data_IF_095279782386
#
_entry.id   IF_095279782386
#
_cell.length_a   1.000
_cell.length_b   1.000
_cell.length_c   1.000
_cell.angle_alpha   90.00
_cell.angle_beta   90.00
_cell.angle_gamma   90.00
#
_symmetry.space_group_name_H-M   'P 1'
#
loop_
_entity.id
_entity.type
_entity.pdbx_description
1 polymer ?
#
# COMPACT_ATOMS: atom_id res chain seq x y z
N UNK A 1 -13.39 15.69 2.96
CA UNK A 1 -14.32 15.23 2.13
C UNK A 1 -13.88 16.01 0.71
N UNK A 2 -14.15 14.53 -0.25
CA UNK A 2 -14.21 15.50 -1.63
C UNK A 2 -15.57 14.43 -2.10
N UNK A 3 -15.58 15.38 -3.88
CA UNK A 3 -16.91 14.38 -4.47
C UNK A 3 -16.34 14.11 -5.60
N UNK A 4 -16.47 12.40 -6.22
CA UNK A 4 -16.50 11.55 -7.37
C UNK A 4 -17.02 11.28 -8.07
N UNK A 5 -16.45 11.64 -9.25
CA UNK A 5 -17.11 10.61 -10.62
C UNK A 5 -16.42 9.85 -10.76
N UNK A 6 -16.66 8.45 -10.77
CA UNK A 6 -16.02 6.92 -10.86
C UNK A 6 -16.92 6.12 -12.32
N UNK A 7 -15.73 5.61 -13.22
CA UNK A 7 -16.50 4.65 -13.76
C UNK A 7 -15.36 3.41 -13.56
N UNK A 8 -16.01 2.13 -13.45
CA UNK A 8 -15.32 0.80 -13.71
C UNK A 8 -14.49 0.74 -14.63
N UNK A 9 -12.96 0.24 -14.22
CA UNK A 9 -11.93 0.00 -15.41
C UNK A 9 -12.41 -1.08 -16.52
N UNK A 10 -13.52 -1.47 -16.10
CA UNK A 10 -13.73 -3.13 -16.89
C UNK A 10 -14.70 -2.37 -18.01
N UNK A 11 -15.32 -1.56 -17.73
CA UNK A 11 -16.60 -0.97 -18.53
C UNK A 11 -15.43 0.47 -18.94
N UNK A 12 -14.98 0.63 -19.33
CA UNK A 12 -14.00 2.08 -19.36
C UNK A 12 -13.69 1.81 -20.85
N UNK A 13 -13.83 2.58 -21.88
CA UNK A 13 -13.85 2.39 -22.97
C UNK A 13 -14.78 1.28 -23.99
N UNK A 14 -15.70 1.26 -23.37
CA UNK A 14 -16.86 0.46 -23.70
C UNK A 14 -18.34 1.30 -23.68
N UNK A 15 -18.69 1.48 -22.37
CA UNK A 15 -19.64 2.28 -21.87
C UNK A 15 -19.64 3.37 -21.14
N UNK A 16 -20.25 4.89 -21.06
CA UNK A 16 -19.84 5.95 -20.53
C UNK A 16 -20.99 5.52 -19.44
N UNK A 17 -20.77 5.28 -18.45
CA UNK A 17 -21.75 4.91 -17.11
C UNK A 17 -20.65 5.61 -16.02
N UNK A 18 -21.04 6.43 -15.38
CA UNK A 18 -20.37 6.78 -14.61
C UNK A 18 -21.42 6.60 -12.87
N UNK A 19 -20.27 6.75 -11.81
CA UNK A 19 -21.18 6.79 -10.50
C UNK A 19 -20.72 7.80 -9.64
N UNK A 20 -21.64 8.66 -9.49
CA UNK A 20 -21.12 9.53 -8.33
C UNK A 20 -20.86 8.77 -6.18
N UNK A 21 -19.46 9.69 -6.17
CA UNK A 21 -19.50 9.48 -4.84
C UNK A 21 -18.86 10.21 -4.16
N UNK A 22 -18.88 10.52 -2.80
CA UNK A 22 -18.79 11.69 -1.97
C UNK A 22 -17.84 10.62 -1.22
N UNK A 23 -16.44 10.57 -1.13
CA UNK A 23 -15.14 9.99 -0.43
C UNK A 23 -14.37 11.32 1.07
N UNK A 24 -13.55 10.38 1.46
CA UNK A 24 -12.69 11.19 2.87
C UNK A 24 -11.29 10.86 2.12
N UNK A 25 -11.03 10.40 0.73
CA UNK A 25 -9.31 10.18 0.30
C UNK A 25 -9.48 11.76 -0.89
N UNK A 26 -10.32 12.61 -0.60
CA UNK A 26 -10.00 13.79 -1.49
C UNK A 26 -8.66 14.50 -1.52
N UNK A 27 -8.11 14.37 -0.43
CA UNK A 27 -6.66 14.37 -0.53
C UNK A 27 -5.56 14.08 -1.27
N UNK A 28 -5.92 12.52 -1.15
CA UNK A 28 -5.34 11.83 -1.95
C UNK A 28 -5.18 11.15 -3.55
N UNK A 29 -6.81 12.15 -3.69
CA UNK A 29 -6.96 11.46 -5.37
C UNK A 29 -6.37 12.42 -6.32
N UNK A 30 -6.37 12.41 -7.66
CA UNK A 30 -6.12 13.21 -8.04
C UNK A 30 -7.19 12.30 -10.20
N UNK A 31 -7.73 13.61 -10.53
CA UNK A 31 -8.05 12.72 -12.32
C UNK A 31 -7.00 11.68 -12.80
N UNK A 32 -7.58 10.87 -12.91
CA UNK A 32 -7.01 9.53 -13.74
C UNK A 32 -6.08 8.86 -12.79
N UNK A 33 -6.42 8.62 -11.46
CA UNK A 33 -5.95 7.79 -10.26
C UNK A 33 -6.89 6.31 -10.44
N UNK A 34 -6.37 5.55 -10.16
CA UNK A 34 -7.54 4.13 -10.28
C UNK A 34 -7.61 3.76 -8.48
N UNK A 35 -8.90 3.58 -8.31
CA UNK A 35 -9.18 3.18 -6.87
C UNK A 35 -9.96 2.08 -6.43
N UNK A 36 -9.88 1.30 -5.55
CA UNK A 36 -10.57 0.07 -5.32
C UNK A 36 -12.00 0.74 -4.45
N UNK A 37 -12.67 -0.05 -4.58
CA UNK A 37 -13.87 0.87 -4.00
C UNK A 37 -15.37 -0.66 -3.70
N UNK A 38 -16.09 -0.15 -2.98
CA UNK A 38 -17.44 -1.36 -3.30
C UNK A 38 -18.74 -1.44 -3.82
N UNK A 39 -19.12 -1.67 -4.56
CA UNK A 39 -19.82 -1.77 -5.75
C UNK A 39 -21.49 -2.02 -5.21
N UNK A 40 -22.43 -1.37 -4.50
CA UNK A 40 -23.54 -1.33 -3.73
C UNK A 40 -24.59 -1.73 -5.02
N UNK A 41 -24.44 -1.37 -6.22
CA UNK A 41 -25.09 -1.67 -6.92
C UNK A 41 -25.89 -2.65 -7.31
N UNK A 42 -24.82 -4.12 -7.72
CA UNK A 42 -24.85 -5.22 -8.06
C UNK A 42 -24.82 -6.03 -6.77
N UNK A 43 -24.36 -5.87 -5.54
CA UNK A 43 -24.53 -6.60 -4.02
C UNK A 43 -25.64 -6.75 -3.70
N UNK A 44 -25.72 -7.96 -3.64
CA UNK A 44 -26.75 -8.79 -2.70
C UNK A 44 -26.49 -8.94 -1.36
N UNK A 45 -26.84 -8.35 -0.38
CA UNK A 45 -26.32 -8.09 0.86
C UNK A 45 -27.21 -8.97 1.49
N UNK A 46 -27.22 -10.13 2.64
CA UNK A 46 -28.24 -10.59 3.32
C UNK A 46 -27.44 -9.17 4.54
N UNK A 47 -28.36 -8.34 5.19
CA UNK A 47 -27.93 -7.49 6.40
C UNK A 47 -29.19 -6.94 6.58
N UNK A 48 -30.11 -7.41 7.88
CA UNK A 48 -30.67 -7.02 8.84
C UNK A 48 -30.62 -5.67 8.59
N UNK A 49 -29.62 -5.06 8.93
CA UNK A 49 -29.66 -3.14 9.22
C UNK A 49 -29.29 -2.21 7.82
N UNK A 50 -28.76 -3.27 6.69
CA UNK A 50 -29.31 -2.40 5.34
C UNK A 50 -30.41 -2.52 4.95
N UNK A 51 -31.35 -3.51 5.70
CA UNK A 51 -32.66 -3.79 4.73
C UNK A 51 -34.12 -2.53 5.43
N UNK A 52 -33.55 -1.93 6.95
CA UNK A 52 -34.14 -1.18 7.49
C UNK A 52 -33.54 0.58 7.17
N UNK A 53 -32.53 0.58 6.05
CA UNK A 53 -32.28 1.88 5.92
C UNK A 53 -32.72 2.09 4.55
N UNK A 54 -33.38 3.52 3.96
CA UNK A 54 -33.73 3.38 2.73
C UNK A 54 -32.77 3.23 1.45
N UNK A 55 -33.53 2.58 0.67
CA UNK A 55 -32.42 2.99 -0.53
C UNK A 55 -31.50 4.14 -1.48
N UNK A 56 -32.98 5.42 -1.05
CA UNK A 56 -32.21 6.49 -1.70
C UNK A 56 -30.79 7.20 -0.54
N UNK A 57 -30.84 6.56 0.52
CA UNK A 57 -29.73 6.74 1.75
C UNK A 57 -28.45 6.40 1.17
N UNK A 58 -28.66 4.95 0.81
CA UNK A 58 -27.49 3.76 0.50
C UNK A 58 -26.28 4.58 -1.07
N UNK A 59 -25.37 4.15 -1.08
CA UNK A 59 -24.58 5.28 -1.76
C UNK A 59 -24.56 3.68 -3.36
N UNK A 60 -24.20 4.38 -3.97
CA UNK A 60 -23.89 3.62 -5.04
C UNK A 60 -22.41 2.67 -4.81
N UNK A 61 -21.26 3.54 -4.50
CA UNK A 61 -20.09 2.90 -4.70
C UNK A 61 -19.52 3.89 -3.36
N UNK A 62 -18.55 2.86 -2.65
CA UNK A 62 -17.99 3.22 -1.76
C UNK A 62 -16.45 3.06 -1.83
N UNK A 63 -15.57 4.12 -1.93
CA UNK A 63 -14.30 4.03 -2.32
C UNK A 63 -13.63 4.07 -1.01
N UNK A 64 -12.52 3.02 -1.22
CA UNK A 64 -11.57 2.74 -0.09
C UNK A 64 -10.36 2.97 0.27
N UNK A 65 -9.63 2.31 -0.94
CA UNK A 65 -8.19 2.94 -1.00
C UNK A 65 -7.65 3.27 -2.65
N UNK A 66 -6.88 3.92 -2.57
CA UNK A 66 -6.27 4.65 -3.99
C UNK A 66 -5.25 3.56 -4.63
N UNK A 67 -5.19 3.05 -5.61
CA UNK A 67 -3.75 2.32 -5.72
C UNK A 67 -2.86 2.71 -6.12
N UNK A 68 -1.55 2.71 -6.35
CA UNK A 68 -0.88 3.20 -6.32
C UNK A 68 0.43 2.33 -7.28
N UNK A 69 0.63 2.91 -8.29
CA UNK A 69 1.45 2.71 -9.41
C UNK A 69 1.32 1.06 -9.58
N UNK A 70 2.20 0.50 -10.24
CA UNK A 70 2.31 -1.27 -9.93
C UNK A 70 3.59 -1.49 -9.18
N UNK A 71 2.97 -2.86 -8.62
CA UNK A 71 3.75 -3.51 -7.40
C UNK A 71 5.06 -3.73 -8.04
N UNK A 72 5.76 -4.23 -9.13
CA UNK A 72 7.04 -4.29 -9.22
C UNK A 72 7.84 -3.03 -9.43
N UNK A 73 7.28 -1.91 -9.72
CA UNK A 73 7.90 -0.40 -9.50
C UNK A 73 8.13 -0.33 -8.21
N UNK A 74 7.12 -0.22 -7.01
CA UNK A 74 7.20 0.06 -6.13
C UNK A 74 8.45 -0.60 -4.84
N UNK A 75 8.28 -2.44 -5.59
CA UNK A 75 9.36 -2.99 -4.91
C UNK A 75 10.59 -2.45 -5.14
N UNK A 76 10.92 -2.16 -6.13
CA UNK A 76 12.46 -1.91 -6.68
C UNK A 76 12.84 -0.50 -6.45
N UNK A 77 12.23 0.22 -6.09
CA UNK A 77 11.61 1.77 -5.55
C UNK A 77 12.16 1.37 -4.10
N UNK A 78 11.58 0.26 -2.97
CA UNK A 78 11.65 0.07 -2.05
C UNK A 78 13.57 0.02 -1.05
N UNK A 79 14.09 1.06 -0.55
CA UNK A 79 14.71 1.47 0.24
C UNK A 79 15.42 0.94 1.35
N UNK A 80 14.40 -0.04 1.73
CA UNK A 80 14.36 -0.47 3.31
C UNK A 80 13.70 -1.91 3.36
N UNK A 81 13.70 -2.64 4.82
CA UNK A 81 13.31 -3.99 4.89
C UNK A 81 13.53 -4.39 5.89
N UNK A 82 12.04 -5.03 6.37
CA UNK A 82 12.12 -5.94 7.98
C UNK A 82 12.88 -7.03 7.97
N UNK A 83 13.58 -7.30 9.69
CA UNK A 83 13.93 -8.33 9.99
C UNK A 83 12.92 -9.05 10.43
N UNK A 84 13.46 -10.56 10.47
CA UNK A 84 12.30 -11.95 10.92
C UNK A 84 13.25 -11.97 12.09
N UNK A 85 12.06 -12.62 12.88
CA UNK A 85 12.70 -13.48 14.22
C UNK A 85 12.82 -15.03 13.52
N UNK A 86 14.34 -15.51 13.80
CA UNK A 86 14.54 -16.98 13.32
C UNK A 86 13.33 -17.60 12.17
N UNK A 87 13.75 -17.88 11.29
CA UNK A 87 13.43 -18.69 10.24
C UNK A 87 12.83 -19.82 10.33
N UNK A 88 12.70 -20.40 11.34
CA UNK A 88 12.22 -21.82 11.62
C UNK A 88 10.60 -22.10 11.27
N UNK A 89 10.02 -21.18 11.60
CA UNK A 89 8.20 -21.33 11.00
C UNK A 89 7.86 -20.84 10.63
N UNK A 90 7.93 -20.31 9.08
CA UNK A 90 7.61 -19.89 7.63
C UNK A 90 8.37 -21.43 6.98
N UNK A 91 6.95 -22.09 6.42
CA UNK A 91 7.43 -22.75 5.35
C UNK A 91 7.09 -21.65 4.15
N UNK A 92 7.53 -21.14 3.35
CA UNK A 92 7.21 -20.31 1.80
C UNK A 92 6.82 -20.57 1.22
N UNK A 93 5.97 -20.00 1.51
CA UNK A 93 4.45 -20.02 0.14
C UNK A 93 4.23 -19.20 -0.66
N UNK A 94 4.01 -19.49 -2.10
CA UNK A 94 3.22 -17.96 -3.13
C UNK A 94 2.15 -17.39 -2.18
N UNK A 95 1.76 -17.60 -1.43
CA UNK A 95 0.55 -17.16 -0.45
C UNK A 95 1.30 -15.88 0.06
N UNK A 96 2.15 -16.61 1.62
CA UNK A 96 3.15 -16.04 2.10
C UNK A 96 4.06 -14.69 1.56
N UNK A 97 4.42 -15.10 0.08
CA UNK A 97 4.82 -13.71 -0.34
C UNK A 97 4.06 -12.52 -0.67
N UNK A 98 2.67 -12.95 -1.02
CA UNK A 98 1.64 -11.75 -1.50
C UNK A 98 1.66 -11.41 -0.13
N UNK A 99 1.56 -11.61 0.64
CA UNK A 99 0.89 -11.18 2.22
C UNK A 99 1.84 -10.24 2.74
N UNK A 100 3.35 -10.77 2.45
CA UNK A 100 4.17 -10.07 2.82
C UNK A 100 4.42 -8.95 2.37
N UNK A 101 4.44 -8.74 0.77
CA UNK A 101 4.71 -7.71 -0.07
C UNK A 101 3.55 -6.88 0.26
N UNK A 102 2.00 -7.06 0.18
CA UNK A 102 1.05 -6.46 0.87
C UNK A 102 1.26 -5.42 2.17
N UNK A 103 1.66 -6.30 2.97
CA UNK A 103 1.95 -5.46 4.31
C UNK A 103 3.27 -4.37 3.91
N UNK A 104 3.96 -4.93 3.38
CA UNK A 104 5.34 -3.30 2.90
C UNK A 104 4.93 -2.77 2.47
N UNK A 105 3.57 -2.31 1.58
CA UNK A 105 2.83 -1.22 0.68
C UNK A 105 1.90 -0.84 1.70
N UNK A 106 1.68 -1.73 2.62
CA UNK A 106 0.57 -0.72 3.70
C UNK A 106 1.20 -0.17 4.85
N UNK A 107 2.71 -0.53 4.89
CA UNK A 107 3.49 0.53 5.28
C UNK A 107 4.15 1.60 4.85
N UNK A 108 4.08 1.57 3.35
CA UNK A 108 4.60 2.87 2.97
C UNK A 108 3.26 3.61 3.13
N UNK A 109 2.03 3.62 2.94
CA UNK A 109 1.15 4.02 2.59
C UNK A 109 0.53 4.87 3.43
N UNK A 110 0.29 3.77 5.27
CA UNK A 110 -0.53 4.32 6.80
C UNK A 110 1.10 4.66 7.31
N UNK A 111 1.34 5.91 7.80
CA UNK A 111 1.93 6.19 9.12
C UNK A 111 1.56 5.42 10.04
N UNK A 112 0.65 5.36 10.68
CA UNK A 112 -0.03 4.80 11.79
C UNK A 112 0.42 3.24 11.89
N UNK A 113 0.01 2.50 10.98
CA UNK A 113 0.24 1.48 11.35
C UNK A 113 2.01 1.00 10.71
N UNK A 114 2.66 1.69 10.76
CA UNK A 114 4.14 1.75 10.63
C UNK A 114 5.05 2.55 12.05
N UNK A 115 4.45 3.29 12.73
CA UNK A 115 4.51 4.03 13.86
C UNK A 115 4.89 2.66 14.93
N UNK A 116 5.12 1.08 14.93
CA UNK A 116 4.66 0.24 15.68
C UNK A 116 5.92 -1.13 14.90
N UNK A 117 7.06 -0.60 13.87
CA UNK A 117 7.20 -1.66 13.45
C UNK A 117 8.86 -1.18 12.94
N UNK A 118 9.95 -1.39 13.23
CA UNK A 118 11.19 -1.45 13.31
C UNK A 118 11.81 -1.30 11.52
N UNK A 119 11.44 -0.24 11.22
CA UNK A 119 12.01 -0.38 10.18
C UNK A 119 13.74 0.30 9.46
N UNK A 120 14.45 -0.44 8.44
CA UNK A 120 15.73 -0.81 8.44
C UNK A 120 16.01 -0.11 6.91
N UNK A 121 16.93 0.65 7.11
CA UNK A 121 18.03 0.69 5.85
C UNK A 121 18.72 -0.38 4.71
N UNK A 122 17.86 -0.47 3.20
CA UNK A 122 19.09 -1.48 2.61
C UNK A 122 19.83 -1.23 1.49
N UNK A 123 20.54 -1.11 2.35
CA UNK A 123 22.56 -0.29 2.09
C UNK A 123 22.54 -0.68 0.43
N UNK A 124 22.27 -2.17 0.21
CA UNK A 124 22.50 -2.54 -0.92
C UNK A 124 21.63 -2.21 -2.03
N UNK A 125 20.29 -1.68 -1.81
CA UNK A 125 19.84 -0.61 -2.61
C UNK A 125 20.15 0.97 -3.02
N UNK A 126 20.34 1.70 -2.20
CA UNK A 126 20.68 2.93 -1.82
C UNK A 126 22.16 3.10 -3.05
N UNK A 127 22.90 2.46 -2.88
CA UNK A 127 24.00 2.78 -3.32
C UNK A 127 23.89 2.98 -4.97
N UNK A 128 22.68 2.24 -5.34
CA UNK A 128 22.22 2.14 -6.67
C UNK A 128 21.64 3.50 -7.50
N UNK A 129 20.88 4.24 -6.88
CA UNK A 129 19.96 5.55 -7.48
C UNK A 129 20.28 6.48 -8.14
N UNK A 130 20.29 6.35 -9.51
CA UNK A 130 21.01 7.35 -10.29
C UNK A 130 19.73 7.37 -11.35
N UNK A 131 19.15 8.51 -11.25
CA UNK A 131 17.78 8.62 -11.95
C UNK A 131 16.34 8.05 -11.62
N UNK A 132 15.39 9.25 -10.90
CA UNK A 132 13.54 8.66 -11.02
C UNK A 132 13.20 9.97 -10.78
N UNK A 133 13.37 10.98 -11.84
CA UNK A 133 12.23 12.56 -11.69
C UNK A 133 10.61 11.71 -11.93
N UNK A 134 10.36 10.97 -12.21
CA UNK A 134 9.44 10.40 -12.66
C UNK A 134 7.91 9.44 -12.30
N UNK A 135 8.09 9.36 -10.69
CA UNK A 135 7.46 8.62 -9.70
C UNK A 135 7.23 8.83 -8.45
N UNK A 136 6.97 11.09 -8.50
CA UNK A 136 7.12 11.72 -7.41
C UNK A 136 6.00 11.21 -6.61
N UNK A 137 5.33 10.61 -6.74
CA UNK A 137 3.30 10.62 -6.35
C UNK A 137 3.48 9.05 -5.77
N UNK A 138 4.56 8.10 -5.81
CA UNK A 138 4.65 6.96 -4.81
C UNK A 138 4.51 7.28 -3.77
N UNK A 139 3.89 6.35 -2.75
CA UNK A 139 3.94 6.51 -1.25
C UNK A 139 5.56 5.79 -0.92
N UNK A 140 6.59 6.64 -0.14
CA UNK A 140 7.83 5.96 0.13
C UNK A 140 8.10 6.61 1.83
N UNK A 141 8.70 5.42 2.08
CA UNK A 141 8.61 6.03 3.99
C UNK A 141 10.35 6.81 3.60
N UNK A 142 10.21 7.77 4.49
CA UNK A 142 11.41 8.75 4.72
C UNK A 142 12.67 8.05 5.62
N UNK A 143 13.85 8.38 4.69
CA UNK A 143 14.89 8.36 5.62
C UNK A 143 15.54 8.57 6.63
N UNK A 144 14.38 9.06 7.70
CA UNK A 144 14.66 10.18 8.92
C UNK A 144 13.67 8.81 10.02
N UNK A 145 12.75 8.00 9.11
CA UNK A 145 12.35 6.58 9.75
C UNK A 145 12.99 5.88 10.08
N UNK A 146 14.37 5.45 8.51
CA UNK A 146 14.86 4.31 8.84
C UNK A 146 15.77 4.04 10.17
N UNK A 147 15.89 2.78 10.81
CA UNK A 147 16.85 2.98 11.50
C UNK A 147 18.33 2.32 10.58
N UNK A 148 19.70 2.26 11.01
CA UNK A 148 20.82 1.39 10.71
C UNK A 148 20.71 0.24 11.07
N UNK A 149 21.32 -0.65 10.07
CA UNK A 149 21.65 -1.61 10.67
C UNK A 149 22.72 -2.09 11.45
N UNK A 150 22.39 -2.40 13.12
CA UNK A 150 23.56 -2.42 13.88
C UNK A 150 24.64 -3.75 13.21
N UNK A 151 25.97 -3.54 12.58
CA UNK A 151 26.74 -5.14 12.40
C UNK A 151 27.72 -5.20 13.36
N UNK A 152 27.23 -5.80 14.33
CA UNK A 152 28.51 -6.37 14.93
C UNK A 152 29.43 -7.00 14.72
N UNK A 153 30.64 -6.63 14.09
CA UNK A 153 32.06 -7.39 14.13
C UNK A 153 32.34 -8.01 15.22
N UNK A 154 32.45 -9.55 15.42
CA UNK A 154 32.77 -10.34 16.09
C UNK A 154 33.89 -10.74 16.20
N UNK A 155 34.69 -9.52 16.67
CA UNK A 155 36.22 -9.52 16.64
C UNK A 155 36.81 -8.90 17.99
N UNK A 156 36.26 -9.46 19.12
CA UNK A 156 36.85 -9.00 20.47
C UNK A 156 38.12 -9.18 20.83
N UNK A 157 38.96 -10.07 20.25
CA UNK A 157 40.29 -10.91 20.24
C UNK A 157 41.01 -10.67 19.10
N UNK A 158 41.88 -9.06 19.20
CA UNK A 158 43.29 -8.75 18.70
C UNK A 158 44.11 -9.73 19.13
N UNK A 159 44.58 -10.78 18.72
CA UNK A 159 45.84 -11.85 18.85
C UNK A 159 46.90 -10.24 19.07
N UNK A 160 47.47 -10.41 20.01
CA UNK A 160 48.98 -10.00 20.25
C UNK A 160 49.53 -10.36 19.92
N UNK A 161 50.76 -11.08 19.45
CA UNK A 161 52.00 -11.61 19.24
C UNK A 161 52.41 -10.91 19.91
#
# INVERSE_FOLDING_TARGET
MADLWVSKVTESGLIDHQYFCRTHLGHLLSPGDTVYGFDFTNANLNNPDLEKVKAEKLPDVVVVKKVFGDKTTRNRKRRWKLKHLHDDLHMETASNERDYTDFLEDLEEDQTTRQHVNIYKDQSKIAVDTTDTEDEDLPQISLQEMLDDLHIADDPMGDED
#
